data_IF_200188737716
#
_entry.id   IF_200188737716
#
_cell.length_a   1.000
_cell.length_b   1.000
_cell.length_c   1.000
_cell.angle_alpha   90.00
_cell.angle_beta   90.00
_cell.angle_gamma   90.00
#
_symmetry.space_group_name_H-M   'P 1'
#
loop_
_entity.id
_entity.type
_entity.pdbx_description
1 polymer ?
#
# COMPACT_ATOMS: atom_id res chain seq x y z
N UNK A 1 7.80 5.02 1.69
CA UNK A 1 7.27 4.79 -0.07
C UNK A 1 5.97 5.37 -0.43
N UNK A 2 6.01 5.81 -0.99
CA UNK A 2 4.81 6.85 -1.73
C UNK A 2 3.75 5.83 -2.59
N UNK A 3 2.54 6.42 -2.34
CA UNK A 3 1.33 5.46 -3.12
C UNK A 3 1.96 5.18 -4.63
N UNK A 4 2.54 5.57 -5.11
CA UNK A 4 3.16 5.68 -6.58
C UNK A 4 4.12 3.93 -6.12
N UNK A 5 5.23 4.24 -5.61
CA UNK A 5 6.27 3.19 -5.15
C UNK A 5 5.33 1.62 -4.62
N UNK A 6 4.30 2.30 -3.95
CA UNK A 6 3.56 0.59 -3.28
C UNK A 6 2.07 0.04 -4.45
N UNK A 7 2.22 1.44 -5.78
CA UNK A 7 1.26 0.57 -6.80
C UNK A 7 2.08 0.12 -7.72
N UNK A 8 3.46 0.30 -8.09
CA UNK A 8 4.53 -0.56 -8.40
C UNK A 8 4.70 -1.64 -7.83
N UNK A 9 4.99 -1.86 -6.46
CA UNK A 9 4.98 -2.74 -5.49
C UNK A 9 4.35 -3.77 -5.56
N UNK A 10 3.39 -3.40 -5.02
CA UNK A 10 1.81 -4.59 -5.68
C UNK A 10 1.38 -4.71 -7.03
N UNK A 11 2.49 -4.06 -7.88
CA UNK A 11 1.54 -3.94 -9.55
C UNK A 11 0.15 -3.97 -9.40
N UNK A 12 0.00 -2.85 -8.79
CA UNK A 12 -1.45 -2.27 -8.72
C UNK A 12 -1.74 -1.32 -9.46
N UNK A 13 -2.87 -0.35 -9.50
CA UNK A 13 -2.98 1.03 -9.75
C UNK A 13 -2.62 1.95 -8.42
N UNK A 14 -2.53 3.36 -8.70
CA UNK A 14 -2.60 4.54 -7.32
C UNK A 14 -3.53 3.95 -6.81
N UNK A 15 -5.03 4.40 -8.00
CA UNK A 15 -6.09 4.09 -7.34
C UNK A 15 -6.74 3.20 -6.50
N UNK A 16 -6.33 2.23 -6.47
CA UNK A 16 -6.21 0.50 -5.64
C UNK A 16 -5.58 0.90 -4.63
N UNK A 17 -4.39 1.35 -4.60
CA UNK A 17 -3.59 1.93 -3.54
C UNK A 17 -4.23 3.32 -2.48
N UNK A 18 -4.85 4.35 -3.05
CA UNK A 18 -5.73 4.84 -2.34
C UNK A 18 -7.13 4.12 -1.47
N UNK A 19 -7.75 3.18 -2.42
CA UNK A 19 -8.70 2.43 -2.13
C UNK A 19 -8.48 1.47 -0.70
N UNK A 20 -7.43 1.07 -0.66
CA UNK A 20 -7.16 0.10 0.41
C UNK A 20 -6.59 0.90 1.42
N UNK A 21 -6.28 2.03 1.42
CA UNK A 21 -5.74 2.81 2.73
C UNK A 21 -7.10 3.33 3.22
N UNK A 22 -8.31 3.78 2.36
CA UNK A 22 -9.67 4.38 2.54
C UNK A 22 -10.20 3.19 3.65
N UNK A 23 -10.09 1.85 3.18
CA UNK A 23 -10.88 0.57 3.16
C UNK A 23 -10.29 0.13 4.57
N UNK A 24 -8.83 0.82 5.32
CA UNK A 24 -8.32 0.45 6.59
C UNK A 24 -7.47 -1.19 6.18
N UNK A 25 -6.90 -1.40 4.63
CA UNK A 25 -6.44 -2.80 4.17
C UNK A 25 -4.95 -2.44 4.24
N UNK A 26 -4.48 -0.81 3.32
CA UNK A 26 -3.46 -0.35 3.64
C UNK A 26 -3.36 0.40 4.71
N UNK A 27 -1.94 0.18 5.86
CA UNK A 27 -2.23 1.37 7.06
C UNK A 27 -1.39 2.02 6.46
N UNK A 28 -1.27 3.28 6.17
CA UNK A 28 -0.57 4.72 6.06
C UNK A 28 0.55 4.84 7.43
N UNK A 29 2.00 4.93 7.36
CA UNK A 29 2.13 5.11 8.33
C UNK A 29 2.26 7.29 8.96
N UNK A 30 2.46 7.84 7.83
CA UNK A 30 2.11 9.01 7.69
C UNK A 30 1.69 10.03 6.97
N UNK A 31 1.51 11.05 6.68
CA UNK A 31 1.46 12.12 5.15
C UNK A 31 2.14 12.57 4.55
N UNK A 32 2.36 12.65 3.72
CA UNK A 32 4.11 13.59 3.28
C UNK A 32 3.35 15.34 3.33
N UNK A 33 4.20 16.01 2.94
CA UNK A 33 4.19 17.51 2.30
C UNK A 33 3.26 18.09 1.78
N UNK A 34 2.32 17.24 0.87
CA UNK A 34 1.57 16.78 -0.29
C UNK A 34 0.33 16.68 0.52
N UNK A 35 0.29 16.32 1.60
CA UNK A 35 -1.09 15.05 1.80
C UNK A 35 -0.86 13.60 0.91
N UNK A 36 -0.17 13.06 0.65
CA UNK A 36 -0.10 11.90 0.04
C UNK A 36 0.09 10.97 1.28
N UNK A 37 -0.80 9.48 1.34
CA UNK A 37 -0.54 9.05 2.37
C UNK A 37 1.10 7.90 1.94
N UNK A 38 2.13 8.30 3.35
CA UNK A 38 3.48 7.49 3.32
C UNK A 38 3.37 6.23 3.55
N UNK A 39 3.61 5.03 2.76
CA UNK A 39 3.40 4.08 3.24
C UNK A 39 4.98 2.97 4.03
N UNK A 40 4.90 2.42 4.95
CA UNK A 40 6.33 1.45 5.44
C UNK A 40 6.58 0.16 4.51
N UNK A 41 7.69 0.56 4.22
CA UNK A 41 7.70 -0.72 3.04
C UNK A 41 7.87 -2.26 3.72
N UNK A 42 8.33 -2.35 5.24
CA UNK A 42 8.23 -3.65 6.11
C UNK A 42 6.90 -3.59 6.32
N UNK A 43 5.80 -2.80 6.75
CA UNK A 43 3.96 -3.26 6.39
C UNK A 43 3.33 -3.55 5.07
N UNK A 44 4.01 -3.04 3.90
CA UNK A 44 3.85 -3.05 2.46
C UNK A 44 4.25 -4.46 2.09
N UNK A 45 5.60 -4.86 2.11
CA UNK A 45 6.32 -6.28 1.82
C UNK A 45 5.32 -7.32 2.97
N UNK A 46 4.98 -7.02 4.10
CA UNK A 46 4.28 -8.37 5.02
C UNK A 46 2.39 -8.32 4.24
N UNK A 47 1.79 -7.49 3.70
CA UNK A 47 0.83 -7.54 3.45
C UNK A 47 0.76 -8.27 1.53
N UNK A 48 1.76 -8.15 0.84
CA UNK A 48 2.08 -8.96 0.13
C UNK A 48 2.62 -10.14 0.85
N UNK A 49 3.00 -11.14 1.58
CA UNK A 49 3.49 -11.71 1.63
C UNK A 49 2.01 -12.45 2.29
N UNK A 50 1.19 -11.77 3.13
CA UNK A 50 -0.79 -12.10 3.39
C UNK A 50 -1.16 -12.58 2.01
N UNK A 51 -0.82 -11.41 1.25
CA UNK A 51 -2.10 -11.47 -0.10
C UNK A 51 -1.55 -12.93 -0.89
N UNK A 52 -0.05 -13.21 -0.89
CA UNK A 52 0.46 -14.58 -1.66
C UNK A 52 0.25 -15.84 -0.45
N UNK A 53 -0.28 -15.75 1.06
CA UNK A 53 -0.34 -16.50 1.64
C UNK A 53 -1.54 -17.38 1.23
N UNK A 54 -2.96 -16.29 1.38
CA UNK A 54 -3.97 -16.49 1.05
C UNK A 54 -4.76 -16.90 -0.27
N UNK A 55 -3.73 -16.66 -0.89
CA UNK A 55 -4.25 -17.66 -2.57
C UNK A 55 -3.94 -16.52 -3.36
N UNK A 56 -2.94 -15.43 -3.40
CA UNK A 56 -3.29 -14.49 -4.61
C UNK A 56 -3.99 -13.38 -4.67
N UNK A 57 -3.86 -12.16 -5.26
CA UNK A 57 -4.33 -10.77 -4.92
C UNK A 57 -4.99 -11.22 -6.42
#
# INVERSE_FOLDING_TARGET
MSVQEVANFLSAQETRVLRLERQSLLLSSEKNAENKPLFNKGFIAKCQDLAQGLGGL
#
